data_IF_311151535765
#
_entry.id   IF_311151535765
#
_cell.length_a   1.000
_cell.length_b   1.000
_cell.length_c   1.000
_cell.angle_alpha   90.00
_cell.angle_beta   90.00
_cell.angle_gamma   90.00
#
_symmetry.space_group_name_H-M   'P 1'
#
loop_
_entity.id
_entity.type
_entity.pdbx_description
1 polymer ?
#
# COMPACT_ATOMS: atom_id res chain seq x y z
N UNK A 1 -13.54 -4.74 8.59
CA UNK A 1 -12.90 -4.19 10.36
C UNK A 1 -12.34 -3.04 9.75
N UNK A 2 -11.66 -2.48 10.83
CA UNK A 2 -10.36 -1.33 11.06
C UNK A 2 -9.14 -2.29 9.96
N UNK A 3 -8.93 -2.74 10.57
CA UNK A 3 -7.36 -3.43 10.52
C UNK A 3 -7.28 -3.78 8.40
N UNK A 4 -8.45 -4.29 8.08
CA UNK A 4 -8.54 -4.34 6.22
C UNK A 4 -8.77 -2.81 5.53
N UNK A 5 -9.52 -2.19 6.49
CA UNK A 5 -9.54 -0.67 6.00
C UNK A 5 -7.71 -0.46 5.98
N UNK A 6 -7.01 -0.60 7.06
CA UNK A 6 -5.53 -0.07 6.98
C UNK A 6 -4.75 -1.06 6.42
N UNK A 7 -5.00 -2.46 6.20
CA UNK A 7 -4.08 -3.15 4.87
C UNK A 7 -4.12 -2.60 3.83
N UNK A 8 -5.71 -2.46 3.12
CA UNK A 8 -6.15 -1.93 2.07
C UNK A 8 -5.18 -0.36 2.07
N UNK A 9 -5.45 0.29 2.78
CA UNK A 9 -4.64 1.49 2.37
C UNK A 9 -3.15 1.33 2.14
N UNK A 10 -2.76 0.27 3.01
CA UNK A 10 -1.35 0.16 2.85
C UNK A 10 -0.98 -0.50 1.11
N UNK A 11 -2.02 -1.43 0.69
CA UNK A 11 -1.61 -2.04 -0.49
C UNK A 11 -1.80 -1.15 -1.22
N UNK A 12 -2.95 -0.38 -1.18
CA UNK A 12 -3.23 0.76 -2.23
C UNK A 12 -2.19 1.54 -2.62
N UNK A 13 -1.54 1.95 -1.28
CA UNK A 13 -0.58 2.87 -1.62
C UNK A 13 0.67 2.85 -2.40
N UNK A 14 1.32 1.56 -1.40
CA UNK A 14 2.12 0.98 -2.63
C UNK A 14 2.14 0.19 -4.11
N UNK A 15 0.73 -0.20 -4.31
CA UNK A 15 0.29 -0.24 -5.95
C UNK A 15 0.71 0.69 -6.64
N UNK A 16 0.31 2.36 -6.16
CA UNK A 16 -0.11 3.11 -6.61
C UNK A 16 1.48 4.04 -6.59
N UNK A 17 2.46 3.72 -5.87
CA UNK A 17 3.76 4.23 -6.09
C UNK A 17 4.90 3.77 -6.85
N UNK A 18 4.43 2.47 -7.17
CA UNK A 18 4.84 1.28 -8.36
C UNK A 18 4.74 1.90 -9.23
N UNK A 19 3.35 2.10 -9.53
CA UNK A 19 2.71 2.49 -10.78
C UNK A 19 3.22 3.80 -11.28
N UNK A 20 3.73 4.72 -10.36
CA UNK A 20 4.46 6.07 -10.77
C UNK A 20 6.19 5.91 -10.52
N UNK A 21 6.29 4.77 -10.66
CA UNK A 21 7.99 4.29 -10.81
C UNK A 21 8.44 2.80 -11.43
N UNK A 22 7.37 2.56 -12.34
CA UNK A 22 7.49 1.10 -12.86
C UNK A 22 8.97 0.55 -12.87
N UNK A 23 9.78 1.26 -13.37
CA UNK A 23 11.11 0.68 -13.41
C UNK A 23 11.89 0.26 -12.21
N UNK A 24 11.51 1.26 -10.56
CA UNK A 24 12.37 0.55 -9.71
C UNK A 24 12.08 0.73 -8.28
N UNK A 25 10.42 0.76 -8.68
CA UNK A 25 9.49 0.25 -7.76
C UNK A 25 8.42 -1.20 -7.87
N UNK A 26 8.52 -2.00 -7.34
CA UNK A 26 7.99 -3.61 -7.69
C UNK A 26 7.36 -4.24 -6.34
N UNK A 27 5.90 -4.49 -6.54
CA UNK A 27 5.42 -5.18 -5.83
C UNK A 27 4.91 -6.57 -6.02
N UNK A 28 5.34 -7.47 -5.43
CA UNK A 28 4.95 -9.11 -5.32
C UNK A 28 4.29 -9.38 -4.76
N UNK A 29 3.32 -10.49 -5.14
CA UNK A 29 1.80 -11.04 -4.20
C UNK A 29 1.01 -9.83 -4.19
N UNK A 30 1.14 -8.50 -4.85
CA UNK A 30 0.06 -7.69 -4.79
C UNK A 30 -1.63 -8.58 -4.98
N UNK A 31 -1.71 -9.55 -5.87
CA UNK A 31 -2.73 -10.03 -6.60
C UNK A 31 -3.66 -10.61 -5.37
N UNK A 32 -2.53 -11.62 -3.93
CA UNK A 32 -3.10 -12.28 -3.13
C UNK A 32 -2.94 -11.42 -1.95
N UNK A 33 -2.50 -10.42 -1.72
CA UNK A 33 -2.39 -9.51 -0.83
C UNK A 33 -3.50 -9.29 -0.02
N UNK A 34 -4.64 -9.11 -0.44
CA UNK A 34 -5.81 -9.36 0.33
C UNK A 34 -6.07 -10.31 1.07
N UNK A 35 -5.65 -11.48 0.82
CA UNK A 35 -5.51 -12.63 1.33
C UNK A 35 -4.16 -13.15 2.52
N UNK A 36 -3.09 -12.79 1.72
CA UNK A 36 -1.79 -12.81 2.65
C UNK A 36 -1.72 -11.87 3.68
N UNK A 37 -0.94 -12.00 4.80
CA UNK A 37 -0.22 -11.16 5.75
C UNK A 37 0.90 -10.39 5.24
N UNK A 38 1.71 -11.16 4.10
CA UNK A 38 2.89 -10.56 4.06
C UNK A 38 2.86 -10.29 2.17
N UNK A 39 3.70 -8.92 2.13
CA UNK A 39 4.05 -8.31 0.64
C UNK A 39 5.13 -8.11 0.61
N UNK A 40 6.04 -8.57 -0.54
CA UNK A 40 7.57 -8.23 -0.98
C UNK A 40 7.15 -6.88 -2.05
N UNK A 41 8.36 -6.12 -1.37
CA UNK A 41 8.53 -4.89 -1.82
C UNK A 41 9.59 -4.79 -2.34
N UNK A 42 9.99 -4.44 -3.79
CA UNK A 42 11.76 -4.50 -4.34
C UNK A 42 11.94 -3.04 -5.25
N UNK A 43 12.19 -1.98 -3.83
CA UNK A 43 12.33 -0.32 -4.14
C UNK A 43 12.42 0.48 -3.16
N UNK A 44 12.52 1.74 -3.60
CA UNK A 44 12.37 2.55 -2.64
C UNK A 44 10.50 3.09 -2.14
N UNK A 45 10.42 3.04 -1.06
CA UNK A 45 8.92 3.23 -0.70
C UNK A 45 9.09 5.15 -0.77
N UNK A 46 8.45 5.83 -0.72
CA UNK A 46 7.86 7.29 0.12
C UNK A 46 7.05 6.83 1.36
N UNK A 47 7.50 6.65 2.40
CA UNK A 47 7.16 6.70 4.01
C UNK A 47 6.11 7.49 4.19
N UNK A 48 6.42 8.84 3.84
CA UNK A 48 5.58 10.11 3.99
C UNK A 48 3.85 9.88 3.50
N UNK A 49 4.47 9.55 1.86
CA UNK A 49 2.94 9.17 1.21
C UNK A 49 2.01 8.13 1.74
N UNK A 50 3.25 7.32 2.45
CA UNK A 50 2.49 6.21 3.00
C UNK A 50 1.96 6.22 4.53
N UNK A 51 2.60 7.32 5.38
CA UNK A 51 1.66 6.93 6.10
C UNK A 51 0.10 7.96 6.52
N UNK A 52 0.92 9.34 4.96
CA UNK A 52 -0.62 10.45 4.65
C UNK A 52 -1.68 9.18 4.44
N UNK A 53 -1.45 8.36 3.62
CA UNK A 53 -2.67 7.09 2.85
C UNK A 53 -3.12 6.36 3.74
N UNK A 54 -2.75 5.81 4.81
CA UNK A 54 -3.01 5.33 5.88
C UNK A 54 -3.82 6.27 7.15
N UNK A 55 -3.47 7.73 7.28
CA UNK A 55 -4.24 8.00 7.89
C UNK A 55 -5.22 8.78 7.81
N UNK A 56 -5.29 8.65 6.43
CA UNK A 56 -7.15 9.19 5.67
C UNK A 56 -7.59 7.98 5.48
N UNK A 57 -7.57 6.99 5.32
CA UNK A 57 -8.07 6.16 5.53
C UNK A 57 -8.96 5.51 6.92
N UNK A 58 -8.23 5.89 8.27
CA UNK A 58 -8.43 6.14 9.52
C UNK A 58 -9.98 7.54 10.02
N UNK A 59 -9.07 8.66 9.27
CA UNK A 59 -9.78 10.08 9.25
C UNK A 59 -11.52 10.00 8.89
N UNK A 60 -11.78 9.07 8.39
CA UNK A 60 -12.92 9.27 7.69
C UNK A 60 -12.92 9.89 5.96
N UNK A 61 -12.15 9.41 4.92
CA UNK A 61 -12.62 9.30 3.67
C UNK A 61 -13.34 8.56 3.36
N UNK A 62 -14.27 8.95 2.35
CA UNK A 62 -15.43 8.34 1.85
C UNK A 62 -15.32 7.03 1.44
#
# INVERSE_FOLDING_TARGET
MLEEKLKDAVIGELQRQAANRPQSLKIEGAKDAQRSEELTVNGKIDLGALVMAIAGSVAGGP
#
